data_IF_190162821838
#
_entry.id   IF_190162821838
#
_cell.length_a   1.000
_cell.length_b   1.000
_cell.length_c   1.000
_cell.angle_alpha   90.00
_cell.angle_beta   90.00
_cell.angle_gamma   90.00
#
_symmetry.space_group_name_H-M   'P 1'
#
loop_
_entity.id
_entity.type
_entity.pdbx_description
1 polymer ?
#
# COMPACT_ATOMS: atom_id res chain seq x y z
N UNK A 1 -8.80 4.06 -9.89
CA UNK A 1 -7.50 3.92 -8.74
C UNK A 1 -6.27 2.93 -9.08
N UNK A 2 -6.43 1.14 -8.25
CA UNK A 2 -4.96 0.68 -8.93
C UNK A 2 -4.41 0.63 -10.43
N UNK A 3 -5.62 0.83 -11.02
CA UNK A 3 -5.47 0.50 -12.67
C UNK A 3 -4.59 1.72 -13.61
N UNK A 4 -5.24 3.10 -13.05
CA UNK A 4 -4.71 3.77 -13.08
C UNK A 4 -2.84 4.48 -12.33
N UNK A 5 -2.80 3.58 -11.29
CA UNK A 5 -1.66 3.59 -10.80
C UNK A 5 -0.70 2.95 -11.46
N UNK A 6 -0.94 1.91 -11.90
CA UNK A 6 -0.38 0.76 -12.45
C UNK A 6 0.48 1.35 -13.58
N UNK A 7 -0.22 1.66 -14.80
CA UNK A 7 -0.32 2.69 -15.66
C UNK A 7 0.92 4.13 -15.50
N UNK A 8 0.24 4.99 -13.96
CA UNK A 8 1.60 6.07 -13.87
C UNK A 8 2.82 5.18 -13.47
N UNK A 9 3.40 4.26 -12.91
CA UNK A 9 4.09 4.28 -12.22
C UNK A 9 4.78 3.20 -13.44
N UNK A 10 4.37 2.98 -14.25
CA UNK A 10 4.97 1.66 -15.35
C UNK A 10 5.48 0.69 -14.69
N UNK A 11 4.44 -0.28 -13.81
CA UNK A 11 5.07 -1.27 -12.94
C UNK A 11 3.67 -2.14 -12.45
N UNK A 12 3.73 -3.80 -12.45
CA UNK A 12 2.74 -4.52 -12.23
C UNK A 12 2.12 -4.41 -11.10
N UNK A 13 0.85 -4.13 -10.68
CA UNK A 13 0.45 -4.27 -9.29
C UNK A 13 -0.41 -5.70 -9.58
N UNK A 14 -0.54 -6.31 -8.22
CA UNK A 14 -1.48 -6.92 -7.67
C UNK A 14 -1.80 -6.41 -6.66
N UNK A 15 -3.60 -6.77 -6.72
CA UNK A 15 -4.09 -6.29 -5.84
C UNK A 15 -5.18 -7.16 -5.17
N UNK A 16 -4.93 -7.68 -3.54
CA UNK A 16 -5.68 -8.75 -2.82
C UNK A 16 -6.78 -7.87 -1.74
N UNK A 17 -7.85 -8.67 -2.10
CA UNK A 17 -8.73 -7.95 -0.96
C UNK A 17 -10.15 -7.96 -0.72
N UNK A 18 -10.38 -7.93 0.63
CA UNK A 18 -12.11 -8.54 0.81
C UNK A 18 -12.85 -6.98 0.56
N UNK A 19 -14.15 -7.34 0.49
CA UNK A 19 -15.29 -5.86 0.47
C UNK A 19 -15.46 -5.38 1.91
N UNK A 20 -15.07 -4.20 2.06
CA UNK A 20 -15.44 -3.55 3.43
C UNK A 20 -16.37 -2.21 3.07
N UNK A 21 -16.90 -1.76 3.66
CA UNK A 21 -17.40 -0.48 4.38
C UNK A 21 -16.54 0.59 5.06
N UNK A 22 -15.91 1.20 4.18
CA UNK A 22 -15.17 2.98 4.76
C UNK A 22 -15.34 4.05 4.61
N UNK A 23 -16.12 4.74 4.92
CA UNK A 23 -16.30 6.09 5.29
C UNK A 23 -15.97 6.84 3.94
N UNK A 24 -16.61 7.31 2.98
CA UNK A 24 -15.88 8.39 1.74
C UNK A 24 -14.72 9.25 2.47
N UNK A 25 -14.52 9.83 3.48
CA UNK A 25 -13.65 10.56 4.44
C UNK A 25 -12.45 9.91 4.28
N UNK A 26 -12.76 8.42 4.81
CA UNK A 26 -11.00 8.02 4.60
C UNK A 26 -10.91 7.36 3.51
N UNK A 27 -11.83 7.14 2.34
CA UNK A 27 -11.54 6.71 0.84
C UNK A 27 -10.33 7.72 0.00
N UNK A 28 -10.37 9.03 0.82
CA UNK A 28 -9.45 9.90 0.14
C UNK A 28 -7.82 9.65 0.61
N UNK A 29 -7.93 9.67 2.18
CA UNK A 29 -6.77 9.29 2.72
C UNK A 29 -6.27 8.00 2.14
N UNK A 30 -6.77 6.67 2.00
CA UNK A 30 -6.22 5.55 1.81
C UNK A 30 -5.67 5.66 0.46
N UNK A 31 -6.36 6.46 -0.29
CA UNK A 31 -5.85 6.71 -1.95
C UNK A 31 -4.70 7.18 -2.32
N UNK A 32 -4.54 8.12 -1.66
CA UNK A 32 -3.15 8.74 -0.81
C UNK A 32 -2.33 8.04 -0.63
N UNK A 33 -2.42 7.15 0.48
CA UNK A 33 -1.19 6.43 0.85
C UNK A 33 -1.03 4.97 -0.15
N UNK A 34 -1.90 4.24 -0.95
CA UNK A 34 -1.97 3.76 -1.58
C UNK A 34 -0.70 4.13 -2.67
N UNK A 35 -0.94 5.48 -2.86
CA UNK A 35 -0.13 6.07 -4.23
C UNK A 35 1.79 6.23 -3.73
N UNK A 36 1.71 7.50 -2.54
CA UNK A 36 3.06 7.02 -1.56
C UNK A 36 3.92 5.80 -1.37
N UNK A 37 3.02 5.25 -0.87
CA UNK A 37 3.81 3.73 -0.57
C UNK A 37 4.01 3.13 -2.05
N UNK A 38 3.29 2.89 -2.86
CA UNK A 38 3.58 2.13 -4.28
C UNK A 38 4.61 2.94 -5.22
N UNK A 39 4.59 3.91 -4.95
CA UNK A 39 5.69 5.11 -5.49
C UNK A 39 7.04 4.50 -4.33
N UNK A 40 6.94 5.08 -3.61
CA UNK A 40 8.26 4.39 -2.59
C UNK A 40 8.50 3.14 -3.32
N UNK A 41 8.14 1.87 -2.90
CA UNK A 41 8.18 0.12 -4.04
C UNK A 41 8.41 0.40 -5.10
N UNK A 42 8.30 1.49 -5.86
CA UNK A 42 8.86 1.65 -7.26
C UNK A 42 10.17 1.97 -7.73
N UNK A 43 9.94 3.34 -6.61
CA UNK A 43 11.86 4.12 -6.63
C UNK A 43 12.77 3.23 -6.15
N UNK A 44 12.29 2.58 -5.03
CA UNK A 44 13.17 1.75 -3.80
C UNK A 44 13.55 0.20 -3.79
N UNK A 45 11.90 -0.39 -4.43
CA UNK A 45 11.87 -2.15 -4.75
C UNK A 45 11.86 -2.40 -6.09
N UNK A 46 11.85 -3.66 -5.91
CA UNK A 46 11.51 -4.27 -7.45
C UNK A 46 10.34 -5.28 -7.42
N UNK A 47 10.56 -5.93 -8.79
CA UNK A 47 9.34 -7.12 -8.82
C UNK A 47 7.77 -5.91 -9.04
N UNK A 48 6.73 -6.70 -9.31
CA UNK A 48 5.65 -6.50 -8.83
C UNK A 48 5.33 -5.58 -7.80
N UNK A 49 4.40 -4.96 -7.19
CA UNK A 49 3.65 -4.63 -6.03
C UNK A 49 2.62 -5.12 -5.57
N UNK A 50 2.56 -5.33 -5.00
CA UNK A 50 1.37 -6.07 -4.11
C UNK A 50 0.72 -5.19 -3.22
N UNK A 51 -0.72 -5.67 -3.19
CA UNK A 51 -1.70 -4.24 -2.46
C UNK A 51 -2.39 -5.28 -2.02
N UNK A 52 -2.52 -5.12 -0.46
CA UNK A 52 -3.51 -6.16 -0.05
C UNK A 52 -4.15 -5.08 0.99
N UNK A 53 -5.57 -5.35 1.29
CA UNK A 53 -6.70 -4.58 1.98
C UNK A 53 -7.99 -5.87 2.94
N UNK A 54 -7.45 -5.90 3.97
CA UNK A 54 -8.00 -7.04 4.66
C UNK A 54 -9.00 -6.17 5.59
N UNK A 55 -10.39 -6.22 5.88
CA UNK A 55 -10.98 -5.96 7.48
C UNK A 55 -10.46 -7.13 8.59
N UNK A 56 -10.11 -6.99 9.70
CA UNK A 56 -9.72 -7.30 10.93
C UNK A 56 -10.69 -6.93 12.01
N UNK A 57 -10.65 -7.73 13.17
CA UNK A 57 -11.01 -7.49 14.50
C UNK A 57 -11.21 -5.97 15.18
N UNK A 58 -9.62 -5.40 14.83
CA UNK A 58 -9.80 -4.43 15.41
C UNK A 58 -9.78 -2.68 14.24
N UNK A 59 -10.09 -3.14 13.04
CA UNK A 59 -10.31 -2.82 11.75
C UNK A 59 -9.88 -2.89 10.54
N UNK A 60 -9.40 -1.91 10.11
CA UNK A 60 -8.37 -2.47 8.44
C UNK A 60 -7.84 -2.83 8.24
N UNK A 61 -7.03 -3.14 7.60
CA UNK A 61 -5.63 -3.41 6.96
C UNK A 61 -5.20 -2.99 5.66
N UNK A 62 -4.33 -2.33 5.55
CA UNK A 62 -3.75 -1.98 3.81
C UNK A 62 -2.28 -2.37 4.49
N UNK A 63 -1.64 -3.09 3.49
CA UNK A 63 -0.14 -3.73 2.91
C UNK A 63 0.07 -2.90 1.38
N UNK A 64 1.26 -2.67 1.08
CA UNK A 64 2.11 -2.66 0.35
C UNK A 64 3.42 -3.20 0.25
N UNK A 65 3.81 -3.81 -0.43
CA UNK A 65 4.93 -4.95 -0.73
C UNK A 65 5.51 -4.73 -2.20
N UNK A 66 6.86 -5.31 -1.96
CA UNK A 66 7.56 -4.80 -2.89
C UNK A 66 8.48 -6.41 -2.59
N UNK A 67 9.32 -6.33 -4.12
CA UNK A 67 10.46 -7.83 -3.93
C UNK A 67 11.85 -6.89 -4.21
N UNK A 68 11.54 -6.17 -3.47
CA UNK A 68 13.29 -5.26 -3.28
C UNK A 68 14.21 -5.71 -3.00
N UNK A 69 15.57 -5.18 -2.71
CA UNK A 69 16.66 -5.67 -1.09
C UNK A 69 16.20 -5.24 -0.26
N UNK A 70 14.55 -4.79 0.68
CA UNK A 70 14.35 -4.51 1.62
C UNK A 70 14.73 -3.20 1.91
N UNK A 71 14.35 -3.05 3.23
CA UNK A 71 14.23 -1.59 4.05
C UNK A 71 15.65 -1.21 4.08
N UNK A 72 16.31 0.00 4.38
CA UNK A 72 17.91 -0.17 4.82
C UNK A 72 17.87 -0.75 6.51
N UNK A 73 19.01 -0.88 6.85
CA UNK A 73 19.02 -1.00 8.23
C UNK A 73 19.21 -0.05 8.82
N UNK A 74 18.29 -0.14 10.09
CA UNK A 74 17.92 0.68 10.68
C UNK A 74 16.50 1.92 10.53
N UNK A 75 15.79 1.53 9.38
CA UNK A 75 14.81 2.34 8.84
C UNK A 75 13.79 2.06 10.35
N UNK A 76 12.98 3.98 10.53
CA UNK A 76 11.89 3.67 10.81
C UNK A 76 11.00 4.76 10.15
N UNK A 77 9.43 4.36 9.71
CA UNK A 77 8.84 4.89 9.47
C UNK A 77 8.50 6.40 10.79
N UNK A 78 9.01 6.64 11.78
CA UNK A 78 8.82 7.73 12.81
C UNK A 78 9.13 9.13 11.52
N UNK A 79 8.45 10.12 12.07
CA UNK A 79 8.24 11.57 11.70
C UNK A 79 9.71 12.37 11.90
N UNK A 80 10.29 11.89 13.13
CA UNK A 80 11.35 12.60 13.57
C UNK A 80 12.51 12.44 12.91
N UNK A 81 13.03 11.20 12.40
CA UNK A 81 14.58 10.77 11.63
C UNK A 81 14.29 10.78 10.61
N UNK A 82 15.05 11.54 9.40
CA UNK A 82 15.22 10.94 8.16
C UNK A 82 14.24 10.29 7.07
N UNK A 83 13.06 10.64 7.73
CA UNK A 83 11.92 10.20 6.18
C UNK A 83 11.87 10.61 5.21
N UNK A 84 11.91 10.25 4.36
CA UNK A 84 11.34 10.73 2.83
C UNK A 84 10.14 11.93 3.29
N UNK A 85 9.91 12.59 2.31
CA UNK A 85 8.89 13.31 1.78
C UNK A 85 7.46 12.40 2.11
N UNK A 86 7.16 11.72 1.32
CA UNK A 86 6.48 10.52 0.79
C UNK A 86 5.83 10.02 2.23
N UNK A 87 6.65 9.24 3.16
CA UNK A 87 6.53 8.47 4.20
C UNK A 87 6.22 9.73 5.19
N UNK A 88 6.39 10.92 5.47
CA UNK A 88 5.58 11.97 6.09
C UNK A 88 4.11 11.85 5.64
N UNK A 89 3.82 12.06 5.15
CA UNK A 89 2.46 12.19 4.19
C UNK A 89 1.69 11.30 4.38
N UNK A 90 2.18 9.77 4.11
CA UNK A 90 1.29 8.58 4.60
C UNK A 90 1.21 8.93 6.58
N UNK A 91 2.97 8.89 7.25
CA UNK A 91 2.46 8.75 8.56
C UNK A 91 1.68 10.22 9.05
N UNK A 92 1.45 11.22 8.05
CA UNK A 92 0.15 12.34 8.76
C UNK A 92 -1.22 11.88 8.05
N UNK A 93 -1.39 11.49 7.29
CA UNK A 93 -2.86 10.77 6.95
C UNK A 93 -3.00 9.20 7.69
N UNK A 94 -2.19 8.57 7.84
CA UNK A 94 -2.13 7.73 9.04
C UNK A 94 -2.91 8.08 10.27
N UNK A 95 -2.39 8.76 10.98
CA UNK A 95 -2.61 9.70 12.24
C UNK A 95 -4.00 10.56 12.17
N UNK A 96 -4.63 10.50 10.56
CA UNK A 96 -5.87 11.07 10.58
C UNK A 96 -6.97 10.69 10.61
N UNK A 97 -6.22 9.01 10.10
CA UNK A 97 -7.44 7.97 10.29
C UNK A 97 -7.32 7.35 11.53
N UNK A 98 -7.02 7.76 12.47
CA UNK A 98 -6.36 7.40 14.03
C UNK A 98 -5.83 5.47 13.95
N UNK A 99 -5.35 5.54 12.79
CA UNK A 99 -4.05 4.76 13.08
C UNK A 99 -2.55 4.47 12.89
N UNK A 100 -2.10 3.22 12.54
CA UNK A 100 -0.39 3.05 13.17
C UNK A 100 -0.36 3.12 11.80
N UNK A 101 1.43 3.09 11.40
CA UNK A 101 2.46 2.37 10.72
C UNK A 101 3.20 1.75 10.88
N UNK A 102 3.32 0.36 10.16
CA UNK A 102 4.33 -0.16 10.45
C UNK A 102 5.37 -0.54 9.11
N UNK A 103 6.64 -0.97 9.40
CA UNK A 103 7.64 -1.25 7.96
C UNK A 103 8.32 -2.41 8.62
N UNK A 104 8.35 -3.35 7.60
CA UNK A 104 9.51 -4.52 7.55
C UNK A 104 9.33 -5.25 6.49
N UNK A 105 10.12 -6.23 6.57
CA UNK A 105 10.23 -6.99 5.67
C UNK A 105 9.44 -7.59 4.88
N UNK A 106 8.96 -8.13 3.98
CA UNK A 106 8.20 -9.24 2.79
C UNK A 106 8.01 -10.60 3.43
N UNK A 107 7.12 -11.04 3.83
CA UNK A 107 7.03 -12.03 5.05
C UNK A 107 7.53 -13.44 3.25
N UNK A 108 7.29 -12.73 2.17
CA UNK A 108 7.71 -13.76 1.14
C UNK A 108 9.76 -14.11 1.26
N UNK A 109 10.61 -13.41 2.01
CA UNK A 109 11.74 -13.01 2.13
C UNK A 109 12.60 -12.40 1.93
N UNK A 110 12.26 -11.44 0.49
CA UNK A 110 12.66 -10.64 -0.08
C UNK A 110 12.14 -9.18 -0.50
N UNK A 111 12.31 -8.26 0.18
CA UNK A 111 11.40 -6.70 -0.36
C UNK A 111 10.96 -6.29 1.17
N UNK A 112 10.38 -5.10 0.95
CA UNK A 112 9.60 -4.42 1.92
C UNK A 112 8.33 -5.03 1.99
N UNK A 113 7.54 -4.61 3.30
CA UNK A 113 6.47 -4.25 3.83
C UNK A 113 5.89 -3.39 4.09
N UNK A 114 5.03 -2.24 4.07
CA UNK A 114 4.32 -1.28 4.39
C UNK A 114 2.73 -1.87 4.93
N UNK A 115 2.64 -1.78 6.42
CA UNK A 115 1.43 -1.82 6.57
C UNK A 115 0.74 -0.95 7.58
N UNK A 116 -0.85 -0.44 6.96
CA UNK A 116 -1.33 0.32 7.97
C UNK A 116 -2.57 -0.36 9.07
N UNK A 117 -2.55 0.40 9.49
CA UNK A 117 -4.23 -0.49 10.69
C UNK A 117 -4.99 0.79 10.65
N UNK A 118 -5.74 0.79 10.42
CA UNK A 118 -6.69 1.53 11.38
C UNK A 118 -8.32 1.41 11.72
N UNK A 119 -8.65 2.25 12.17
CA UNK A 119 -10.30 1.11 12.53
C UNK A 119 -11.36 2.11 11.40
N UNK A 120 -12.20 0.92 11.22
CA UNK A 120 -13.22 1.00 10.28
C UNK A 120 -14.32 -0.35 10.49
N UNK A 121 -15.43 0.19 9.92
CA UNK A 121 -16.32 -0.94 9.99
C UNK A 121 -16.28 -2.05 8.58
N UNK A 122 -15.59 -2.88 8.82
CA UNK A 122 -15.68 -3.91 8.01
C UNK A 122 -17.07 -4.73 8.32
N UNK A 123 -17.97 -4.24 7.33
CA UNK A 123 -19.48 -5.05 6.63
C UNK A 123 -18.31 -6.52 6.71
N UNK A 124 -18.44 -7.63 6.74
CA UNK A 124 -18.28 -8.96 6.59
C UNK A 124 -19.58 -9.16 5.35
N UNK A 125 -19.08 -8.24 4.30
CA UNK A 125 -19.40 -9.06 3.14
C UNK A 125 -18.89 -10.52 2.86
N UNK A 126 -19.50 -11.77 3.28
CA UNK A 126 -19.15 -13.32 3.41
C UNK A 126 -18.89 -13.34 1.42
N UNK A 127 -17.91 -12.25 1.33
CA UNK A 127 -17.07 -12.50 -0.53
C UNK A 127 -16.08 -12.60 0.19
N UNK A 128 -15.54 -14.22 -1.00
CA UNK A 128 -14.10 -14.43 -0.87
C UNK A 128 -13.29 -13.45 -1.11
N UNK A 129 -11.88 -13.51 -0.52
CA UNK A 129 -10.64 -12.17 -1.49
C UNK A 129 -10.52 -12.19 -2.47
N UNK A 130 -10.51 -11.05 -3.13
CA UNK A 130 -10.67 -11.16 -4.51
C UNK A 130 -9.24 -11.05 -5.24
N UNK A 131 -8.55 -11.85 -5.78
CA UNK A 131 -7.07 -11.39 -6.61
C UNK A 131 -7.58 -10.63 -7.56
N UNK A 132 -7.01 -9.37 -7.85
CA UNK A 132 -7.03 -8.82 -9.05
C UNK A 132 -5.83 -8.44 -9.80
N UNK A 133 -5.24 -9.20 -10.74
CA UNK A 133 -3.82 -8.78 -11.36
C UNK A 133 -4.09 -7.37 -12.24
N UNK A 134 -3.36 -6.37 -11.94
CA UNK A 134 -3.73 -5.02 -13.41
C UNK A 134 -2.25 -5.26 -13.77
N UNK A 135 -2.24 -5.33 -14.95
CA UNK A 135 -0.93 -5.00 -15.58
C UNK A 135 -0.70 -3.81 -16.24
N UNK A 136 0.19 -3.06 -16.27
CA UNK A 136 1.08 -2.06 -16.97
C UNK A 136 -0.12 -2.63 -18.42
N UNK A 137 -0.42 -1.32 -18.85
CA UNK A 137 -1.21 -1.31 -20.65
C UNK A 137 0.45 -0.61 -21.14
N UNK A 138 1.15 -2.11 -21.99
CA UNK A 138 2.38 -2.14 -22.39
C UNK A 138 2.68 -0.32 -22.94
N UNK A 139 3.54 -0.01 -22.84
CA UNK A 139 4.40 1.47 -23.53
C UNK A 139 3.78 1.42 -25.03
N UNK A 140 3.41 2.12 -25.54
CA UNK A 140 3.65 2.02 -27.39
C UNK A 140 5.24 2.15 -27.26
N UNK A 141 5.91 1.46 -28.34
CA UNK A 141 6.98 2.07 -28.88
C UNK A 141 7.08 3.37 -28.75
N UNK A 142 7.54 4.56 -28.71
CA UNK A 142 8.16 5.47 -29.71
C UNK A 142 8.44 4.96 -30.56
N UNK A 143 8.27 4.91 -32.29
CA UNK A 143 8.57 5.03 -33.02
C UNK A 143 9.45 6.22 -33.70
#
# INVERSE_FOLDING_TARGET
>A
MCGELADSLAVDIHVEGSEASVPTKQMLAIGLIVNELATNAKKHGAGPIKITFRPGPAGCELSVLDEGEGLPEGFTADQHKGSGLGIKVVTALVSQLEGQLSAGSNPTGHGACFTVTFPGEATEADTPARDIKVKTRSAVPLE
#
